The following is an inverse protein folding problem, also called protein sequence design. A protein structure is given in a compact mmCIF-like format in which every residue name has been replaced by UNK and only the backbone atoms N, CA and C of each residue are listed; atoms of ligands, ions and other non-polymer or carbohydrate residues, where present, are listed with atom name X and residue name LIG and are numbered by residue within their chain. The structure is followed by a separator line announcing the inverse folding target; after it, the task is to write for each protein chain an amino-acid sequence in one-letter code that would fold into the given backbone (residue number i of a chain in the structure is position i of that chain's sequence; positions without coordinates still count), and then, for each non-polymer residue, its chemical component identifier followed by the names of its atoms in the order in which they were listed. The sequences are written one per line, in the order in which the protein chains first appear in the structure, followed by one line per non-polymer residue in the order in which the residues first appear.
data_IF_139810206165
#
_entry.id   IF_139810206165
#
_cell.length_a   1.000
_cell.length_b   1.000
_cell.length_c   1.000
_cell.angle_alpha   90.00
_cell.angle_beta   90.00
_cell.angle_gamma   90.00
#
_symmetry.space_group_name_H-M   'P 1'
#
loop_
_entity.id
_entity.type
_entity.pdbx_description
1 polymer ?
#
# COMPACT_ATOMS: atom_id res chain seq x y z
N UNK A 1 -21.54 -1.75 -19.82
CA UNK A 1 -21.35 -2.13 -18.11
C UNK A 1 -20.88 -3.32 -18.02
N UNK A 2 -19.31 -3.85 -17.81
CA UNK A 2 -18.74 -5.21 -17.94
C UNK A 2 -19.21 -5.61 -16.34
N UNK A 3 -19.60 -7.08 -17.11
CA UNK A 3 -20.36 -7.93 -15.87
C UNK A 3 -19.36 -8.71 -15.20
N UNK A 4 -18.32 -7.88 -14.82
CA UNK A 4 -17.14 -8.09 -13.53
C UNK A 4 -17.01 -7.53 -12.62
N UNK A 5 -17.80 -6.32 -12.50
CA UNK A 5 -17.96 -5.28 -11.24
C UNK A 5 -18.44 -5.97 -9.80
N UNK A 6 -18.24 -7.32 -9.36
CA UNK A 6 -18.54 -7.68 -8.63
C UNK A 6 -17.26 -9.31 -8.15
N UNK A 7 -16.49 -9.25 -8.84
CA UNK A 7 -15.32 -10.24 -8.90
C UNK A 7 -14.16 -9.30 -8.36
N UNK A 8 -13.43 -9.31 -7.07
CA UNK A 8 -12.40 -8.74 -6.95
C UNK A 8 -11.06 -9.63 -7.19
N UNK A 9 -10.33 -8.42 -7.71
CA UNK A 9 -9.72 -9.11 -9.13
C UNK A 9 -7.96 -8.19 -8.56
N UNK A 10 -6.92 -9.10 -8.33
CA UNK A 10 -5.43 -8.39 -8.50
C UNK A 10 -5.23 -7.48 -9.84
N UNK A 11 -4.57 -6.56 -9.83
CA UNK A 11 -4.06 -5.86 -11.00
C UNK A 11 -2.38 -6.64 -11.18
N UNK A 12 -2.19 -7.14 -10.69
CA UNK A 12 -0.47 -7.28 -10.89
C UNK A 12 0.30 -8.13 -10.57
N UNK A 13 1.14 -8.89 -11.28
CA UNK A 13 2.16 -9.59 -11.10
C UNK A 13 3.66 -9.13 -10.50
N UNK A 14 3.91 -9.10 -9.54
CA UNK A 14 5.21 -8.45 -9.09
C UNK A 14 6.28 -9.56 -8.54
N UNK A 15 7.32 -8.59 -7.95
CA UNK A 15 8.68 -9.37 -7.35
C UNK A 15 8.10 -8.92 -5.55
N UNK A 16 8.22 -9.48 -4.79
CA UNK A 16 8.43 -9.53 -3.49
C UNK A 16 9.34 -9.98 -2.71
N UNK A 17 10.85 -9.33 -1.97
CA UNK A 17 11.28 -10.61 -1.34
C UNK A 17 11.99 -11.24 -2.45
N UNK A 18 12.07 -11.32 -3.76
CA UNK A 18 12.58 -12.38 -4.26
C UNK A 18 11.28 -13.58 -4.47
N UNK A 19 10.36 -13.34 -4.90
CA UNK A 19 9.01 -14.18 -4.53
C UNK A 19 7.95 -13.30 -5.61
N UNK A 20 7.46 -14.09 -6.08
CA UNK A 20 6.35 -14.07 -7.12
C UNK A 20 5.44 -13.25 -6.31
N UNK A 21 4.63 -12.15 -6.66
CA UNK A 21 3.16 -12.17 -5.59
C UNK A 21 2.26 -11.99 -6.41
N UNK A 22 1.24 -11.28 -6.26
CA UNK A 22 -0.09 -11.05 -6.81
C UNK A 22 -0.21 -9.89 -6.12
N UNK A 23 -0.50 -8.64 -6.60
CA UNK A 23 -0.37 -7.33 -5.90
C UNK A 23 -1.85 -6.24 -6.27
N UNK A 24 -2.68 -6.22 -5.72
CA UNK A 24 -3.38 -4.81 -6.54
C UNK A 24 -2.86 -3.80 -6.43
N UNK A 25 -2.53 -2.69 -7.52
CA UNK A 25 -2.07 -1.68 -7.65
C UNK A 25 -2.66 -0.32 -7.55
N UNK A 26 -2.31 0.39 -6.88
CA UNK A 26 -3.16 2.07 -6.01
C UNK A 26 -1.82 2.57 -6.48
N UNK A 27 -2.62 3.85 -7.50
CA UNK A 27 -1.85 4.90 -7.51
C UNK A 27 -2.65 6.12 -6.72
N UNK A 28 -1.84 7.32 -6.16
CA UNK A 28 -2.33 8.14 -5.62
C UNK A 28 -1.58 9.63 -6.00
N UNK A 29 -2.34 10.24 -6.69
CA UNK A 29 -1.64 11.72 -6.93
C UNK A 29 -2.26 12.86 -6.06
N UNK A 30 -2.33 12.34 -4.56
CA UNK A 30 -2.89 13.30 -3.58
C UNK A 30 -2.26 12.69 -2.48
N UNK A 31 -1.96 13.34 -1.24
CA UNK A 31 -1.65 13.22 0.11
C UNK A 31 -2.74 12.68 1.26
N UNK A 32 -4.09 12.73 0.69
CA UNK A 32 -5.30 12.83 1.42
C UNK A 32 -5.38 11.33 1.95
N UNK A 33 -4.23 11.36 3.13
CA UNK A 33 -4.50 10.29 4.17
C UNK A 33 -5.83 9.42 4.12
N UNK A 34 -6.62 9.70 4.22
CA UNK A 34 -7.77 9.25 4.59
C UNK A 34 -8.75 8.22 3.13
N UNK A 35 -8.32 9.21 2.04
CA UNK A 35 -8.75 8.68 0.83
C UNK A 35 -8.03 7.24 0.21
N UNK A 36 -6.72 7.41 0.80
CA UNK A 36 -5.41 6.38 0.65
C UNK A 36 -5.70 5.07 1.20
N UNK A 37 -6.06 5.73 2.58
CA UNK A 37 -6.35 4.63 3.49
C UNK A 37 -7.87 3.44 3.04
N UNK A 38 -8.93 4.44 2.66
CA UNK A 38 -10.18 3.86 2.05
C UNK A 38 -9.90 3.20 0.54
N UNK A 39 -9.18 3.07 0.03
CA UNK A 39 -8.83 2.43 -1.45
C UNK A 39 -8.22 1.36 -1.39
N UNK A 40 -6.59 1.56 -0.03
CA UNK A 40 -6.15 0.24 0.35
C UNK A 40 -6.61 -0.94 0.81
N UNK A 41 -7.63 -0.16 1.59
CA UNK A 41 -8.53 -1.42 2.60
C UNK A 41 -9.41 -2.18 1.69
N UNK A 42 -9.80 -1.75 0.59
CA UNK A 42 -10.93 -2.25 -0.85
C UNK A 42 -9.33 -3.20 -1.75
N UNK A 43 -8.53 -2.75 -1.93
CA UNK A 43 -7.53 -3.60 -2.52
C UNK A 43 -6.77 -4.89 -1.49
N UNK A 44 -7.20 -4.60 -0.18
CA UNK A 44 -6.68 -5.55 0.64
C UNK A 44 -7.45 -6.59 0.78
N UNK A 45 -9.01 -7.01 0.14
CA UNK A 45 -9.47 -7.62 0.02
C UNK A 45 -9.01 -8.73 -1.37
N UNK A 46 -8.44 -8.06 -1.86
CA UNK A 46 -8.15 -8.65 -3.32
C UNK A 46 -6.36 -9.27 -3.41
N UNK A 47 -5.87 -8.55 -2.26
CA UNK A 47 -4.51 -9.06 -2.36
C UNK A 47 -4.19 -8.99 -0.84
N UNK A 48 -2.92 -10.40 -0.93
CA UNK A 48 -2.06 -9.58 0.65
C UNK A 48 -0.97 -9.58 -0.17
N UNK A 49 -0.58 -8.47 -0.96
CA UNK A 49 0.67 -7.47 -1.52
C UNK A 49 -0.20 -6.35 -2.01
N UNK A 50 0.17 -4.81 -1.58
CA UNK A 50 -0.26 -3.87 -2.57
C UNK A 50 1.00 -2.92 -3.13
N UNK A 51 0.82 -2.53 -3.98
CA UNK A 51 1.83 -1.94 -5.03
C UNK A 51 1.22 -0.70 -4.74
N UNK A 52 1.54 0.59 -3.84
CA UNK A 52 0.92 1.65 -3.46
C UNK A 52 1.85 2.70 -4.10
N UNK A 53 2.13 3.35 -5.49
CA UNK A 53 2.71 4.51 -5.84
C UNK A 53 2.47 5.96 -5.54
N UNK A 54 2.91 6.53 -4.76
CA UNK A 54 2.48 8.31 -3.73
C UNK A 54 3.65 9.21 -5.12
N UNK A 55 3.05 9.80 -5.73
CA UNK A 55 3.93 11.30 -6.06
C UNK A 55 3.45 11.94 -5.51
N UNK A 56 2.75 12.75 -4.28
CA UNK A 56 2.79 13.33 -3.34
C UNK A 56 2.48 12.49 -2.37
N UNK A 57 2.58 13.49 -0.83
CA UNK A 57 3.04 13.12 0.30
C UNK A 57 4.37 12.81 0.49
N UNK A 58 4.34 12.46 2.17
CA UNK A 58 5.85 12.14 3.02
C UNK A 58 5.92 11.30 3.62
N UNK A 59 6.88 10.66 4.47
CA UNK A 59 6.65 9.79 5.79
C UNK A 59 5.35 9.66 7.05
N UNK A 60 5.56 10.47 7.32
CA UNK A 60 4.25 11.39 7.70
C UNK A 60 2.87 10.97 7.30
N UNK A 61 2.39 11.35 5.91
CA UNK A 61 1.36 11.02 4.57
C UNK A 61 1.09 9.15 5.43
N UNK A 62 2.36 8.81 4.80
CA UNK A 62 1.79 7.42 4.77
C UNK A 62 2.22 6.77 6.36
N UNK A 63 2.59 6.80 7.52
CA UNK A 63 2.25 6.77 8.61
C UNK A 63 1.05 6.81 9.13
N UNK A 64 0.46 8.09 8.87
CA UNK A 64 -1.46 8.64 8.65
C UNK A 64 -2.37 7.60 8.12
N UNK A 65 -1.25 7.09 6.86
CA UNK A 65 -2.57 5.98 6.30
C UNK A 65 -2.32 4.72 7.29
N UNK A 66 -1.09 4.03 7.55
CA UNK A 66 -1.35 2.84 8.29
C UNK A 66 -2.18 2.94 9.80
N UNK A 67 -1.82 4.37 10.32
CA UNK A 67 -2.63 4.83 11.76
C UNK A 67 -4.53 4.74 11.24
N UNK A 68 -4.59 5.02 9.83
CA UNK A 68 -6.32 5.28 9.66
C UNK A 68 -6.36 3.69 9.09
N UNK A 69 -5.88 2.68 8.45
CA UNK A 69 -6.32 1.58 8.48
C UNK A 69 -6.62 0.34 9.88
N UNK A 70 -5.87 0.82 10.74
CA UNK A 70 -5.25 0.12 11.84
C UNK A 70 -6.52 0.54 12.83
N UNK A 71 -6.79 1.93 12.94
CA UNK A 71 -8.41 2.25 13.58
C UNK A 71 -9.25 2.05 12.92
N UNK A 72 -9.62 1.54 11.59
CA UNK A 72 -10.69 0.90 11.15
C UNK A 72 -10.77 -0.56 11.15
N UNK A 73 -9.60 -0.95 12.25
CA UNK A 73 -9.55 -2.36 12.69
C UNK A 73 -9.15 -3.83 11.32
N UNK A 74 -8.75 -3.14 10.42
CA UNK A 74 -7.99 -4.02 9.03
C UNK A 74 -6.22 -4.27 9.54
N UNK A 75 -6.23 -4.97 9.22
CA UNK A 75 -4.59 -5.54 9.05
C UNK A 75 -3.93 -4.81 8.00
N UNK A 76 -3.12 -4.08 7.95
CA UNK A 76 -2.39 -3.85 7.30
C UNK A 76 -1.89 -5.47 6.19
N UNK A 77 -1.58 -5.08 4.85
CA UNK A 77 -0.70 -5.75 4.07
C UNK A 77 0.68 -6.00 4.20
N UNK A 78 1.58 -6.29 2.92
CA UNK A 78 2.64 -6.24 2.06
C UNK A 78 2.52 -5.06 1.11
N UNK A 79 3.63 -3.87 1.29
CA UNK A 79 3.38 -3.17 0.57
C UNK A 79 4.84 -2.84 -0.27
N UNK A 80 4.63 -2.56 -1.25
CA UNK A 80 5.49 -2.34 -2.33
C UNK A 80 5.36 -0.96 -2.41
N UNK A 81 6.27 0.06 -1.81
CA UNK A 81 6.03 1.63 -2.20
C UNK A 81 6.61 2.06 -2.98
N UNK A 82 5.78 2.81 -4.05
CA UNK A 82 6.84 3.59 -4.95
C UNK A 82 6.76 4.75 -4.82
N UNK A 83 7.83 5.86 -5.06
CA UNK A 83 7.81 7.33 -4.59
C UNK A 83 8.00 8.29 -5.60
N UNK A 84 7.74 9.14 -5.97
CA UNK A 84 8.03 10.14 -7.02
C UNK A 84 9.05 10.05 -8.19
N UNK A 85 9.60 9.56 -7.45
CA UNK A 85 11.45 9.04 -8.22
C UNK A 85 11.39 8.00 -8.42
N UNK A 86 10.80 7.11 -8.57
CA UNK A 86 10.03 5.74 -8.90
C UNK A 86 11.05 4.95 -8.06
N UNK A 87 11.79 5.33 -7.05
CA UNK A 87 12.50 4.36 -6.35
C UNK A 87 11.46 3.62 -5.30
N UNK A 88 11.76 2.23 -5.12
CA UNK A 88 10.95 0.96 -4.20
C UNK A 88 11.42 0.61 -3.07
N UNK A 89 10.17 0.91 -2.54
CA UNK A 89 10.74 0.27 -0.91
C UNK A 89 9.86 -0.70 -0.57
N UNK A 90 10.27 -2.28 -0.60
CA UNK A 90 9.50 -3.20 -0.09
C UNK A 90 9.51 -3.30 1.77
N UNK A 91 7.57 -3.27 2.37
CA UNK A 91 7.81 -3.21 3.93
C UNK A 91 6.87 -4.62 3.85
N UNK A 92 7.03 -5.46 4.71
CA UNK A 92 6.39 -6.67 5.02
C UNK A 92 5.34 -6.10 5.89
N UNK A 93 4.04 -6.78 5.98
CA UNK A 93 3.16 -6.81 6.86
C UNK A 93 3.71 -6.82 8.82
N UNK A 94 4.56 -8.00 8.83
CA UNK A 94 5.65 -7.59 9.91
C UNK A 94 6.39 -6.36 9.99
N UNK A 95 7.00 -5.85 9.54
CA UNK A 95 7.71 -4.63 9.48
C UNK A 95 6.30 -3.41 9.82
N UNK A 96 5.35 -3.19 9.09
CA UNK A 96 4.62 -2.18 9.77
C UNK A 96 3.80 -2.86 11.16
N UNK A 97 3.57 -4.34 11.78
CA UNK A 97 2.98 -4.73 12.82
C UNK A 97 3.62 -4.16 14.30
N UNK A 98 5.31 -4.41 13.51
CA UNK A 98 6.41 -3.98 14.61
C UNK A 98 6.99 -2.35 14.57
N UNK A 99 6.09 -1.88 14.09
CA UNK A 99 6.18 -0.15 13.57
C UNK A 99 7.89 -0.12 12.77
N UNK A 100 8.36 -0.64 12.56
CA UNK A 100 9.92 -0.62 11.88
C UNK A 100 9.95 0.32 10.76
N UNK A 101 8.78 -0.02 9.84
CA UNK A 101 8.11 0.92 8.69
C UNK A 101 8.28 2.19 8.66
N UNK A 102 8.42 3.02 10.02
CA UNK A 102 8.61 4.21 10.40
C UNK A 102 9.89 4.83 10.42
N UNK A 103 10.75 3.81 10.39
CA UNK A 103 12.40 4.21 9.91
C UNK A 103 12.41 4.07 8.74
N UNK A 104 11.88 3.08 7.63
CA UNK A 104 12.24 2.74 6.51
C UNK A 104 11.77 3.63 5.69
N UNK A 105 10.56 4.33 5.72
CA UNK A 105 9.83 5.24 5.06
C UNK A 105 10.44 6.87 5.07
N UNK A 106 11.19 6.95 6.14
CA UNK A 106 11.89 8.04 6.83
C UNK A 106 12.83 8.44 5.97
N UNK A 107 12.87 9.46 5.00
CA UNK A 107 13.96 9.76 3.99
C UNK A 107 13.57 9.06 2.47
N UNK A 108 13.09 8.00 2.60
CA UNK A 108 12.26 8.00 1.35
C UNK A 108 10.96 8.30 0.96
N UNK A 109 9.99 8.90 1.68
CA UNK A 109 9.16 9.20 0.72
C UNK A 109 9.43 11.01 1.52
#
# INVERSE_FOLDING_TARGET
MSEYDNISSADVITMFRNRYVIADFKYSSTDNYNTIAEELIKGFKQSDCIVLKMDKGNSGTFRKIIEQIERKKVKPKDFILINKYNKVLEISRKEIQEGKYKALVKGFL
#
